data_IF_167068977349
#
_entry.id   IF_167068977349
#
_cell.length_a   1.000
_cell.length_b   1.000
_cell.length_c   1.000
_cell.angle_alpha   90.00
_cell.angle_beta   90.00
_cell.angle_gamma   90.00
#
_symmetry.space_group_name_H-M   'P 1'
#
loop_
_entity.id
_entity.type
_entity.pdbx_description
1 polymer ?
#
# COMPACT_ATOMS: atom_id res chain seq x y z
N UNK A 1 11.64 14.63 12.62
CA UNK A 1 12.25 13.25 13.07
C UNK A 1 13.72 13.52 12.56
N UNK A 2 14.73 12.87 13.95
CA UNK A 2 15.86 13.21 14.16
C UNK A 2 16.81 12.23 13.70
N UNK A 3 18.24 11.73 13.52
CA UNK A 3 18.89 10.76 13.54
C UNK A 3 18.30 9.05 14.34
N UNK A 4 18.70 9.75 15.56
CA UNK A 4 18.45 8.55 16.57
C UNK A 4 17.21 8.18 16.82
N UNK A 5 15.78 9.22 16.22
CA UNK A 5 14.70 8.75 16.56
C UNK A 5 14.48 7.43 15.69
N UNK A 6 14.99 8.11 14.23
CA UNK A 6 14.76 6.83 12.90
C UNK A 6 15.55 5.84 13.13
N UNK A 7 16.51 5.81 13.71
CA UNK A 7 17.21 4.53 13.95
C UNK A 7 16.45 3.23 15.02
N UNK A 8 15.99 4.26 15.96
CA UNK A 8 15.10 3.49 17.31
C UNK A 8 14.13 3.32 16.76
N UNK A 9 13.23 4.05 15.71
CA UNK A 9 11.12 3.29 16.03
C UNK A 9 11.56 2.14 14.92
N UNK A 10 12.59 2.93 13.47
CA UNK A 10 12.09 2.24 12.10
C UNK A 10 13.23 0.94 11.66
N UNK A 11 14.85 1.75 11.58
CA UNK A 11 15.71 1.13 11.19
C UNK A 11 16.56 -0.13 11.58
N UNK A 12 16.33 0.05 13.08
CA UNK A 12 17.44 -0.65 13.66
C UNK A 12 16.43 -2.12 14.15
N UNK A 13 17.52 -3.58 12.86
CA UNK A 13 16.88 -4.61 12.74
C UNK A 13 16.75 -5.60 14.26
N UNK A 14 17.12 -5.02 15.36
CA UNK A 14 16.61 -5.50 16.97
C UNK A 14 15.49 -5.08 17.09
N UNK A 15 15.00 -4.25 16.47
CA UNK A 15 13.86 -3.42 17.55
C UNK A 15 12.39 -3.49 16.23
N UNK A 16 13.11 -3.43 15.13
CA UNK A 16 12.29 -2.82 13.88
C UNK A 16 11.14 -3.93 13.65
N UNK A 17 9.82 -3.49 13.29
CA UNK A 17 8.83 -4.69 12.69
C UNK A 17 8.77 -4.32 11.27
N UNK A 18 9.52 -4.95 10.54
CA UNK A 18 9.21 -5.00 8.54
C UNK A 18 7.65 -6.38 8.73
N UNK A 19 7.20 -5.56 7.39
CA UNK A 19 6.00 -6.27 6.75
C UNK A 19 6.37 -6.89 5.57
N UNK A 20 6.69 -8.30 5.46
CA UNK A 20 7.30 -8.55 3.91
C UNK A 20 5.69 -9.05 3.27
N UNK A 21 5.72 -8.25 2.29
CA UNK A 21 4.50 -8.54 1.34
C UNK A 21 4.52 -9.47 0.67
N UNK A 22 3.46 -10.31 -0.02
CA UNK A 22 3.34 -11.86 -0.83
C UNK A 22 1.94 -11.20 -1.92
N UNK A 23 2.45 -11.54 -3.31
CA UNK A 23 1.00 -11.71 -3.89
C UNK A 23 0.48 -13.42 -3.92
N UNK A 24 -0.32 -13.51 -3.33
CA UNK A 24 -0.83 -14.90 -3.16
C UNK A 24 -1.71 -15.31 -4.77
N UNK A 25 -2.39 -14.01 -5.45
CA UNK A 25 -3.12 -14.35 -6.88
C UNK A 25 -2.64 -13.32 -7.74
N UNK A 26 -1.77 -13.30 -8.53
CA UNK A 26 -1.14 -12.18 -9.69
C UNK A 26 -2.48 -11.60 -10.45
N UNK A 27 -3.78 -12.94 -10.45
CA UNK A 27 -4.70 -12.26 -11.86
C UNK A 27 -5.73 -11.48 -10.73
N UNK A 28 -5.53 -11.09 -9.58
CA UNK A 28 -6.27 -10.35 -8.58
C UNK A 28 -5.61 -8.81 -8.65
N UNK A 29 -4.02 -9.21 -8.42
CA UNK A 29 -3.56 -8.10 -8.15
C UNK A 29 -3.27 -7.35 -9.18
N UNK A 30 -3.41 -7.78 -10.44
CA UNK A 30 -3.19 -6.78 -11.61
C UNK A 30 -3.96 -6.39 -11.94
N UNK A 31 -5.71 -6.94 -11.90
CA UNK A 31 -6.75 -5.71 -11.80
C UNK A 31 -6.91 -4.72 -10.72
N UNK A 32 -6.53 -5.22 -9.70
CA UNK A 32 -6.30 -4.13 -8.90
C UNK A 32 -5.47 -3.33 -9.67
N UNK A 33 -4.14 -3.51 -9.56
CA UNK A 33 -3.12 -2.33 -10.17
C UNK A 33 -3.77 -1.24 -11.18
N UNK A 34 -4.50 -2.16 -12.75
CA UNK A 34 -5.20 -1.62 -13.78
C UNK A 34 -6.13 -0.85 -13.24
N UNK A 35 -7.21 -1.06 -12.15
CA UNK A 35 -8.26 -0.14 -11.57
C UNK A 35 -7.34 1.24 -11.24
N UNK A 36 -6.58 0.91 -10.30
CA UNK A 36 -6.23 2.06 -9.25
C UNK A 36 -4.91 3.21 -9.76
N UNK A 37 -4.44 2.45 -10.86
CA UNK A 37 -3.08 2.95 -11.30
C UNK A 37 -3.60 3.56 -12.80
N UNK A 38 -4.25 2.57 -13.88
CA UNK A 38 -4.52 2.42 -14.87
C UNK A 38 -5.02 3.63 -15.14
N UNK A 39 -4.99 4.84 -16.43
CA UNK A 39 -5.47 5.96 -17.10
C UNK A 39 -6.19 6.47 -17.14
N UNK A 40 -7.56 5.72 -16.58
CA UNK A 40 -8.63 5.46 -17.33
C UNK A 40 -9.21 6.12 -15.56
N UNK A 41 -9.77 7.35 -15.49
CA UNK A 41 -10.10 7.53 -14.60
C UNK A 41 -11.61 7.53 -13.83
N UNK A 42 -12.48 7.33 -14.67
CA UNK A 42 -13.82 6.94 -14.12
C UNK A 42 -13.84 5.79 -12.90
N UNK A 43 -13.43 4.50 -13.65
CA UNK A 43 -13.48 3.22 -12.70
C UNK A 43 -13.07 3.23 -11.38
N UNK A 44 -11.63 4.16 -11.27
CA UNK A 44 -11.18 4.42 -10.00
C UNK A 44 -11.95 5.13 -9.17
N UNK A 45 -12.66 6.36 -9.48
CA UNK A 45 -13.45 6.98 -8.78
C UNK A 45 -14.59 6.09 -7.78
N UNK A 46 -15.39 5.36 -9.41
CA UNK A 46 -16.26 4.47 -8.75
C UNK A 46 -15.91 3.71 -7.37
N UNK A 47 -14.83 3.24 -7.47
CA UNK A 47 -14.01 2.47 -6.56
C UNK A 47 -13.90 2.92 -5.40
N UNK A 48 -13.78 4.21 -5.23
CA UNK A 48 -13.44 5.12 -4.10
C UNK A 48 -15.14 5.68 -3.70
N UNK A 49 -15.79 5.59 -4.15
CA UNK A 49 -17.25 6.08 -3.78
C UNK A 49 -17.64 4.77 -3.07
N UNK A 50 -17.47 3.52 -3.53
CA UNK A 50 -18.12 2.77 -3.36
C UNK A 50 -17.25 2.28 -1.61
N UNK A 51 -16.11 2.03 -1.73
CA UNK A 51 -15.05 1.91 -0.47
C UNK A 51 -14.67 2.78 1.00
N UNK A 52 -14.29 4.27 0.60
CA UNK A 52 -14.42 5.17 1.04
C UNK A 52 -15.41 4.86 2.36
N UNK A 53 -15.18 5.03 3.64
CA UNK A 53 -15.79 5.34 4.65
C UNK A 53 -15.83 7.38 5.07
N UNK A 54 -16.75 7.99 5.54
CA UNK A 54 -16.61 9.06 5.47
C UNK A 54 -17.21 9.80 7.24
#
# INVERSE_FOLDING_TARGET
MNEDQLWDTTLNPATRTLYKVTIEDAAKAERMVSLLMGDVVEPRKNYMYAYAEF
#
